data_IF_597770507938
#
_entry.id   IF_597770507938
#
_cell.length_a   1.000
_cell.length_b   1.000
_cell.length_c   1.000
_cell.angle_alpha   90.00
_cell.angle_beta   90.00
_cell.angle_gamma   90.00
#
_symmetry.space_group_name_H-M   'P 1'
#
loop_
_entity.id
_entity.type
_entity.pdbx_description
1 polymer ?
#
# COMPACT_ATOMS: atom_id res chain seq x y z
N UNK A 1 4.60 -3.47 -18.59
CA UNK A 1 3.19 -3.77 -17.26
C UNK A 1 4.27 -2.96 -16.58
N UNK A 2 3.14 -2.32 -15.58
CA UNK A 2 3.58 -1.28 -14.84
C UNK A 2 3.98 -2.34 -13.45
N UNK A 3 4.78 -2.52 -12.76
CA UNK A 3 5.24 -3.36 -11.57
C UNK A 3 5.64 -2.81 -10.59
N UNK A 4 5.81 -2.87 -9.26
CA UNK A 4 6.33 -2.80 -7.98
C UNK A 4 7.63 -3.27 -7.58
N UNK A 5 8.75 -2.54 -7.78
CA UNK A 5 10.10 -2.82 -7.26
C UNK A 5 10.29 -2.80 -6.41
N UNK A 6 9.99 -2.57 -4.97
CA UNK A 6 10.47 -1.61 -3.94
C UNK A 6 9.01 -1.46 -2.89
N UNK A 7 9.14 -2.09 -1.89
CA UNK A 7 7.65 -1.25 -0.96
C UNK A 7 8.52 -1.28 0.47
N UNK A 8 8.72 0.34 0.87
CA UNK A 8 8.83 -0.14 2.11
C UNK A 8 7.97 0.93 3.38
N UNK A 9 8.32 0.92 4.64
CA UNK A 9 7.21 1.75 5.45
C UNK A 9 7.77 2.76 5.79
N UNK A 10 6.84 4.17 5.95
CA UNK A 10 7.25 5.65 6.29
C UNK A 10 7.10 5.61 7.56
N UNK A 11 7.24 6.60 8.49
CA UNK A 11 6.42 6.59 9.99
C UNK A 11 5.70 6.12 10.08
N UNK A 12 5.55 4.68 10.11
CA UNK A 12 4.77 3.77 10.33
C UNK A 12 3.09 3.55 10.07
N UNK A 13 3.40 4.21 9.03
CA UNK A 13 1.58 4.15 8.10
C UNK A 13 1.81 4.46 7.11
N UNK A 14 2.79 5.21 6.39
CA UNK A 14 3.02 5.49 4.69
C UNK A 14 3.84 4.02 4.22
N UNK A 15 3.26 4.01 3.53
CA UNK A 15 4.11 2.98 1.96
C UNK A 15 4.68 3.70 0.96
N UNK A 16 5.96 3.52 0.99
CA UNK A 16 7.09 4.00 -0.07
C UNK A 16 7.47 3.11 -0.91
N UNK A 17 6.53 3.28 -2.35
CA UNK A 17 6.18 1.69 -3.48
C UNK A 17 6.88 2.52 -4.46
N UNK A 18 8.23 1.90 -4.51
CA UNK A 18 8.85 1.62 -6.39
C UNK A 18 8.55 1.29 -7.10
N UNK A 19 7.96 2.02 -8.45
CA UNK A 19 7.53 1.21 -9.55
C UNK A 19 8.96 1.13 -10.68
N UNK A 20 8.50 -0.18 -11.64
CA UNK A 20 9.46 -0.22 -12.35
C UNK A 20 9.59 1.19 -13.88
N UNK A 21 9.27 1.72 -13.30
CA UNK A 21 9.67 2.88 -14.28
C UNK A 21 10.59 4.02 -13.76
N UNK A 22 10.62 3.94 -12.58
CA UNK A 22 11.15 5.04 -11.76
C UNK A 22 10.35 5.67 -10.72
N UNK A 23 8.79 5.81 -10.88
CA UNK A 23 8.13 6.28 -10.03
C UNK A 23 8.10 5.78 -8.81
N UNK A 24 7.43 6.68 -7.93
CA UNK A 24 7.09 6.42 -6.39
C UNK A 24 6.22 6.98 -5.85
N UNK A 25 5.17 6.27 -5.13
CA UNK A 25 4.01 6.19 -4.38
C UNK A 25 4.29 6.55 -3.36
N UNK A 26 3.95 7.58 -2.47
CA UNK A 26 3.58 7.80 -0.79
C UNK A 26 2.00 7.77 -1.03
N UNK A 27 2.00 6.14 -0.11
CA UNK A 27 0.59 5.98 -0.26
C UNK A 27 0.14 5.75 1.24
N UNK A 28 -0.65 6.67 2.24
CA UNK A 28 -1.04 6.66 3.67
C UNK A 28 -2.32 5.71 3.80
N UNK A 29 -1.90 4.39 4.62
CA UNK A 29 -2.63 3.43 4.74
C UNK A 29 -3.99 3.93 5.73
N UNK A 30 -4.31 5.23 6.11
CA UNK A 30 -5.22 6.23 6.49
C UNK A 30 -6.30 5.90 5.55
N UNK A 31 -6.17 6.14 4.22
CA UNK A 31 -6.90 6.50 3.21
C UNK A 31 -7.47 4.98 2.40
N UNK A 32 -7.12 3.84 3.21
CA UNK A 32 -7.94 2.62 2.95
C UNK A 32 -9.36 2.97 3.98
N UNK A 33 -10.59 2.30 2.85
CA UNK A 33 -11.69 2.21 3.33
C UNK A 33 -11.44 1.55 4.64
N UNK A 34 -12.33 2.33 5.92
CA UNK A 34 -13.15 1.97 6.93
C UNK A 34 -13.93 1.15 6.98
N UNK A 35 -14.60 1.03 5.91
CA UNK A 35 -15.92 0.06 6.30
C UNK A 35 -15.22 -1.38 5.31
N UNK A 36 -14.03 -1.65 5.13
CA UNK A 36 -13.42 -3.11 4.73
C UNK A 36 -12.78 -2.93 6.00
N UNK A 37 -12.88 -4.21 6.93
CA UNK A 37 -12.18 -4.87 8.32
C UNK A 37 -11.04 -5.59 7.39
N UNK A 38 -11.05 -5.65 6.40
CA UNK A 38 -9.88 -6.61 5.79
C UNK A 38 -8.54 -5.90 6.08
N UNK A 39 -8.56 -4.45 5.98
CA UNK A 39 -7.60 -3.53 6.39
C UNK A 39 -7.41 -2.91 7.55
N UNK A 40 -7.98 -3.70 8.86
CA UNK A 40 -7.96 -2.91 10.25
C UNK A 40 -6.79 -3.16 10.55
N UNK A 41 -6.06 -4.19 10.23
CA UNK A 41 -4.63 -4.30 10.86
C UNK A 41 -3.45 -3.21 10.13
N UNK A 42 -3.86 -2.64 9.28
CA UNK A 42 -2.78 -1.88 8.49
C UNK A 42 -2.58 -0.38 9.03
N UNK A 43 -3.49 -0.57 10.43
CA UNK A 43 -3.70 1.12 10.67
C UNK A 43 -2.64 1.77 11.65
N UNK A 44 -1.76 0.08 12.00
CA UNK A 44 -0.77 0.52 12.77
C UNK A 44 0.18 -0.79 12.24
N UNK A 45 1.01 -0.21 11.27
CA UNK A 45 2.31 -0.65 10.39
C UNK A 45 3.18 -1.09 11.35
N UNK A 46 3.46 -0.72 12.47
CA UNK A 46 4.38 -0.93 13.58
C UNK A 46 4.28 -2.62 14.20
N UNK A 47 3.13 -2.58 14.07
CA UNK A 47 2.61 -3.97 15.02
C UNK A 47 3.02 -5.24 13.80
N UNK A 48 3.32 -5.30 12.28
CA UNK A 48 2.99 -6.12 11.02
C UNK A 48 4.64 -6.33 10.87
N UNK A 49 4.59 -7.43 10.56
CA UNK A 49 6.38 -7.64 9.56
C UNK A 49 6.66 -6.72 8.57
N UNK A 50 7.38 -6.72 8.00
CA UNK A 50 8.04 -5.84 7.04
C UNK A 50 6.85 -6.18 5.83
N UNK A 51 6.68 -5.60 4.86
CA UNK A 51 5.93 -5.63 3.95
C UNK A 51 6.58 -6.70 2.63
N UNK A 52 5.87 -7.04 2.08
CA UNK A 52 6.32 -7.37 0.94
C UNK A 52 5.67 -7.54 -1.00
N UNK A 53 6.35 -7.41 -2.16
CA UNK A 53 5.66 -7.46 -3.38
C UNK A 53 5.67 -8.47 -4.05
N UNK A 54 4.85 -8.97 -4.66
CA UNK A 54 5.15 -9.91 -5.82
C UNK A 54 4.91 -9.18 -7.29
N UNK A 55 4.40 -7.69 -7.07
CA UNK A 55 5.18 -6.61 -8.44
C UNK A 55 3.81 -6.45 -8.52
N UNK A 56 2.86 -6.83 -8.61
CA UNK A 56 1.53 -6.28 -8.73
C UNK A 56 0.22 -5.71 -7.56
N UNK A 57 1.34 -6.36 -6.61
CA UNK A 57 0.77 -6.00 -5.11
C UNK A 57 1.75 -6.01 -4.11
N UNK A 58 1.24 -4.74 -2.87
CA UNK A 58 1.67 -4.98 -1.32
C UNK A 58 1.27 -5.95 -0.23
N UNK A 59 2.11 -6.99 0.18
CA UNK A 59 1.10 -8.02 1.11
C UNK A 59 2.29 -8.00 2.87
N UNK A 60 1.64 -8.57 3.61
CA UNK A 60 1.62 -9.28 4.76
C UNK A 60 2.08 -10.50 5.44
N UNK A 61 2.89 -10.89 5.63
CA UNK A 61 3.07 -12.39 5.75
C UNK A 61 1.94 -12.85 7.31
N UNK A 62 0.81 -13.70 6.47
CA UNK A 62 -0.30 -13.90 7.54
C UNK A 62 -1.05 -12.60 7.68
N UNK A 63 -1.09 -12.03 6.70
CA UNK A 63 -1.91 -10.57 7.09
C UNK A 63 -2.63 -10.01 5.91
N UNK A 64 -3.12 -9.13 5.36
CA UNK A 64 -3.84 -8.47 4.16
C UNK A 64 -2.47 -8.24 3.44
N UNK A 65 -3.62 -8.13 2.10
CA UNK A 65 -2.65 -7.92 0.42
C UNK A 65 -3.50 -6.90 0.11
N UNK A 66 -3.13 -5.65 -0.84
CA UNK A 66 -3.62 -4.62 -1.40
C UNK A 66 -3.23 -4.77 -2.74
N UNK A 67 -3.65 -4.75 -3.83
CA UNK A 67 -3.39 -4.80 -5.49
C UNK A 67 -2.77 -3.50 -5.51
N UNK A 68 -2.47 -3.39 -6.61
CA UNK A 68 -1.27 -2.00 -7.08
C UNK A 68 -2.56 -1.13 -7.67
N UNK A 69 -3.33 -1.91 -8.24
CA UNK A 69 -5.00 -1.38 -9.05
C UNK A 69 -5.65 -0.42 -8.11
N UNK A 70 -5.83 -1.20 -6.72
CA UNK A 70 -6.19 -0.39 -5.73
C UNK A 70 -5.74 0.37 -5.25
N UNK A 71 -4.52 0.53 -5.04
CA UNK A 71 -3.97 1.54 -4.51
C UNK A 71 -3.84 3.08 -5.43
N UNK A 72 -3.61 2.70 -6.75
CA UNK A 72 -3.94 3.83 -7.82
C UNK A 72 -5.32 4.03 -7.68
N UNK A 73 -6.24 3.63 -7.80
CA UNK A 73 -7.57 4.41 -7.29
C UNK A 73 -7.93 4.81 -6.37
N UNK A 74 -7.73 4.62 -5.21
CA UNK A 74 -7.69 5.38 -4.03
C UNK A 74 -6.82 6.43 -4.09
N UNK A 75 -5.71 6.35 -4.80
CA UNK A 75 -4.93 8.13 -4.99
C UNK A 75 -5.70 9.15 -5.76
N UNK A 76 -6.29 8.61 -7.24
CA UNK A 76 -7.09 9.30 -7.73
C UNK A 76 -8.23 9.80 -7.40
N UNK A 77 -8.79 8.99 -6.71
CA UNK A 77 -10.01 9.56 -6.09
C UNK A 77 -9.88 10.75 -4.97
N UNK A 78 -8.80 11.13 -3.95
CA UNK A 78 -8.54 12.32 -3.94
C UNK A 78 -8.39 13.26 -4.35
N UNK A 79 -7.92 12.96 -5.76
CA UNK A 79 -7.00 13.76 -6.49
C UNK A 79 -8.41 14.68 -7.26
N UNK A 80 -9.29 14.14 -7.20
CA UNK A 80 -10.79 14.50 -7.42
C UNK A 80 -12.11 15.51 -6.59
N UNK A 81 -11.21 15.80 -5.24
CA UNK A 81 -12.08 16.83 -4.51
C UNK A 81 -11.87 18.27 -4.81
#
# INVERSE_FOLDING_TARGET
MLQITRVDILDGQTLDIELNNGHLILFDTQRLPKEDHSYDSLRDLELLPRPSTDGQSVYWRDGPRIALGDIMTLLNRQDNN
#
